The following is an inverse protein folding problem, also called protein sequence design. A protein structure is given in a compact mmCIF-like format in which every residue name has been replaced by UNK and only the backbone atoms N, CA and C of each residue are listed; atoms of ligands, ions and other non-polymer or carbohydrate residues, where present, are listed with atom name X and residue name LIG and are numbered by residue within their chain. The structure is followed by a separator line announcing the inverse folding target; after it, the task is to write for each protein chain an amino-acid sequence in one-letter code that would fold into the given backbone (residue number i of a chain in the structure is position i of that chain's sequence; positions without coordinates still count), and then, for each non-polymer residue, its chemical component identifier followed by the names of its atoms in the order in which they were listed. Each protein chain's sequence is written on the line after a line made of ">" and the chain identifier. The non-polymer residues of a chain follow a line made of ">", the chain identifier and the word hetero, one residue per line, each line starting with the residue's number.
data_IF_891833848465
#
_entry.id   IF_891833848465
#
_cell.length_a   1.000
_cell.length_b   1.000
_cell.length_c   1.000
_cell.angle_alpha   90.00
_cell.angle_beta   90.00
_cell.angle_gamma   90.00
#
_symmetry.space_group_name_H-M   'P 1'
#
loop_
_entity.id
_entity.type
_entity.pdbx_description
1 polymer ?
#
# COMPACT_ATOMS: atom_id res chain seq x y z
N UNK A 1 16.56 6.64 19.59
CA UNK A 1 16.45 6.87 18.16
C UNK A 1 15.84 8.29 16.89
N UNK A 2 16.28 8.97 16.14
CA UNK A 2 15.50 9.33 15.26
C UNK A 2 14.56 8.81 14.43
N UNK A 3 13.24 9.08 14.31
CA UNK A 3 12.49 8.65 13.66
C UNK A 3 12.99 8.70 11.95
N UNK A 4 12.60 7.27 11.17
CA UNK A 4 13.27 7.09 10.07
C UNK A 4 12.30 7.81 9.07
N UNK A 5 11.02 7.82 9.33
CA UNK A 5 9.70 7.91 8.69
C UNK A 5 8.76 9.62 9.20
N UNK A 6 8.77 10.16 8.38
CA UNK A 6 7.95 11.74 8.77
C UNK A 6 6.75 11.44 8.17
N UNK A 7 5.04 11.54 9.49
CA UNK A 7 4.32 11.34 8.98
C UNK A 7 3.48 12.40 7.94
N UNK A 8 3.06 12.31 6.95
CA UNK A 8 2.83 13.25 5.64
C UNK A 8 1.54 12.53 5.05
N UNK A 9 0.48 13.18 4.68
CA UNK A 9 -0.47 12.74 3.51
C UNK A 9 -0.15 13.01 2.18
N UNK A 10 -0.34 12.11 1.15
CA UNK A 10 0.11 12.28 0.07
C UNK A 10 -1.29 12.70 -0.78
N UNK A 11 -1.08 13.32 -1.84
CA UNK A 11 -1.99 13.30 -2.68
C UNK A 11 -1.91 12.22 -3.98
N UNK A 12 -2.48 10.99 -3.98
CA UNK A 12 -2.80 10.11 -5.21
C UNK A 12 -3.86 10.47 -6.28
N UNK A 13 -4.45 11.20 -6.53
CA UNK A 13 -5.46 11.75 -7.18
C UNK A 13 -4.44 11.50 -8.80
N UNK A 14 -4.87 11.11 -9.40
CA UNK A 14 -4.53 10.33 -10.71
C UNK A 14 -2.89 10.17 -10.96
N UNK A 15 -2.28 9.35 -9.49
CA UNK A 15 -1.24 9.01 -9.96
C UNK A 15 -0.81 7.43 -10.53
N UNK A 16 -0.14 7.13 -11.09
CA UNK A 16 0.26 5.85 -11.31
C UNK A 16 0.90 5.00 -10.43
N UNK A 17 0.27 3.72 -9.80
CA UNK A 17 0.98 3.00 -9.13
C UNK A 17 1.59 1.41 -9.24
N UNK A 18 2.13 1.25 -9.02
CA UNK A 18 2.52 -0.23 -9.43
C UNK A 18 2.98 -1.44 -8.72
N UNK A 19 2.14 -2.01 -8.81
CA UNK A 19 2.19 -3.14 -7.85
C UNK A 19 2.92 -4.90 -8.26
N UNK A 20 3.75 -4.88 -7.58
CA UNK A 20 5.10 -6.02 -7.75
C UNK A 20 4.24 -7.26 -7.22
N UNK A 21 3.53 -8.03 -7.75
CA UNK A 21 3.25 -9.51 -6.89
C UNK A 21 1.60 -9.09 -7.02
N UNK A 22 0.92 -10.72 -6.72
CA UNK A 22 -0.60 -10.68 -6.91
C UNK A 22 -0.99 -11.73 -5.58
N UNK A 23 -0.34 -11.52 -4.54
CA UNK A 23 -0.41 -12.40 -3.36
C UNK A 23 -1.25 -11.51 -2.12
N UNK A 24 -1.56 -12.28 -1.10
CA UNK A 24 -2.44 -11.75 -0.10
C UNK A 24 -1.76 -10.03 0.93
N UNK A 25 -0.90 -10.23 0.70
CA UNK A 25 -0.17 -9.05 0.78
C UNK A 25 -0.38 -7.89 0.02
N UNK A 26 0.06 -8.29 -1.22
CA UNK A 26 -0.32 -7.38 -1.97
C UNK A 26 -1.80 -6.78 -2.56
N UNK A 27 -2.84 -7.96 -2.19
CA UNK A 27 -4.25 -7.82 -2.46
C UNK A 27 -4.88 -6.43 -1.39
N UNK A 28 -4.10 -6.64 -0.10
CA UNK A 28 -4.57 -5.73 1.13
C UNK A 28 -3.99 -4.13 0.75
N UNK A 29 -3.01 -4.27 0.08
CA UNK A 29 -2.11 -2.95 -0.33
C UNK A 29 -2.99 -2.23 -1.40
N UNK A 30 -3.69 -3.00 -2.25
CA UNK A 30 -4.42 -2.64 -3.54
C UNK A 30 -5.74 -2.22 -2.91
N UNK A 31 -6.48 -3.21 -2.00
CA UNK A 31 -7.75 -2.75 -1.35
C UNK A 31 -7.33 -1.12 -0.81
N UNK A 32 -6.45 -0.97 0.25
CA UNK A 32 -6.48 0.05 0.75
C UNK A 32 -6.03 1.59 -0.20
N UNK A 33 -5.51 1.16 -1.49
CA UNK A 33 -5.14 1.92 -2.62
C UNK A 33 -6.25 2.62 -3.46
N UNK A 34 -7.38 1.60 -3.80
CA UNK A 34 -8.85 1.79 -4.35
C UNK A 34 -9.11 3.05 -3.68
N UNK A 35 -9.43 3.28 -2.25
CA UNK A 35 -9.97 4.28 -1.66
C UNK A 35 -9.30 5.94 -2.10
N UNK A 36 -8.43 5.55 -2.88
CA UNK A 36 -8.26 6.87 -3.66
C UNK A 36 -7.96 6.71 -5.11
N UNK A 37 -8.39 7.90 -5.63
CA UNK A 37 -8.38 8.01 -7.26
C UNK A 37 -7.10 7.82 -7.99
N UNK A 38 -6.72 7.07 -8.20
CA UNK A 38 -5.18 5.95 -8.42
C UNK A 38 -5.42 5.20 -9.77
N UNK A 39 -4.30 5.36 -10.49
CA UNK A 39 -3.86 4.28 -11.46
C UNK A 39 -3.25 3.20 -10.98
N UNK A 40 -3.87 2.01 -10.42
CA UNK A 40 -3.15 0.49 -10.38
C UNK A 40 -2.90 0.14 -11.12
N UNK A 41 -1.47 -0.66 -11.83
CA UNK A 41 -1.22 -1.89 -12.33
C UNK A 41 -0.66 -2.45 -11.36
N UNK A 42 -1.15 -4.09 -11.87
CA UNK A 42 -0.24 -5.43 -11.15
C UNK A 42 0.70 -6.14 -12.26
N UNK A 43 1.73 -6.50 -11.74
CA UNK A 43 2.53 -7.08 -11.98
C UNK A 43 2.97 -8.50 -11.87
N UNK A 44 2.62 -9.64 -12.37
CA UNK A 44 2.82 -11.01 -11.81
C UNK A 44 3.10 -11.79 -12.61
N UNK A 45 3.87 -13.47 -12.51
CA UNK A 45 3.72 -14.20 -12.74
C UNK A 45 2.64 -14.81 -12.96
N UNK A 46 1.93 -15.17 -11.84
CA UNK A 46 0.79 -15.52 -11.47
C UNK A 46 -0.07 -14.89 -10.64
N UNK A 47 -1.33 -15.05 -10.16
CA UNK A 47 -2.48 -14.77 -9.63
C UNK A 47 -2.70 -15.60 -8.55
N UNK A 48 -2.71 -15.11 -7.44
CA UNK A 48 -2.59 -16.50 -6.37
C UNK A 48 -4.01 -16.05 -5.84
N UNK A 49 -4.47 -14.83 -5.58
CA UNK A 49 -5.84 -14.37 -5.19
C UNK A 49 -6.56 -13.74 -6.24
N UNK A 50 -8.42 -14.66 -5.98
CA UNK A 50 -8.79 -14.63 -7.21
C UNK A 50 -9.27 -12.90 -7.04
N UNK A 51 -9.90 -12.53 -6.01
CA UNK A 51 -10.38 -11.27 -6.51
C UNK A 51 -9.41 -9.89 -7.21
N UNK A 52 -8.29 -10.58 -7.14
CA UNK A 52 -7.65 -9.90 -8.31
C UNK A 52 -8.08 -9.48 -9.76
N UNK A 53 -9.01 -10.86 -9.93
CA UNK A 53 -9.63 -10.57 -11.65
C UNK A 53 -10.47 -10.63 -11.10
N UNK A 54 -11.36 -10.09 -10.46
CA UNK A 54 -12.52 -9.52 -10.52
C UNK A 54 -12.63 -7.64 -10.45
N UNK A 55 -11.80 -7.43 -9.86
CA UNK A 55 -11.00 -6.08 -9.60
C UNK A 55 -10.59 -5.58 -10.76
N UNK A 56 -9.76 -6.44 -11.72
CA UNK A 56 -9.77 -6.62 -13.06
C UNK A 56 -11.14 -6.39 -14.06
N UNK A 57 -12.34 -6.94 -13.58
CA UNK A 57 -13.42 -7.02 -14.55
C UNK A 57 -14.12 -5.76 -14.37
N UNK A 58 -13.87 -5.81 -13.03
CA UNK A 58 -14.69 -4.33 -12.28
C UNK A 58 -13.62 -3.00 -13.74
N UNK A 59 -12.69 -2.79 -14.08
CA UNK A 59 -11.66 -1.96 -14.21
C UNK A 59 -11.16 -1.05 -13.38
N UNK A 60 -11.17 -1.55 -11.92
CA UNK A 60 -10.60 -0.26 -10.87
C UNK A 60 -9.18 -0.69 -10.67
N UNK A 61 -8.27 -1.94 -11.77
CA UNK A 61 -7.19 -1.98 -11.85
C UNK A 61 -6.67 -3.02 -13.25
N UNK A 62 -5.58 -2.93 -13.49
CA UNK A 62 -5.10 -3.60 -14.77
C UNK A 62 -3.80 -4.42 -14.19
N UNK A 63 -4.18 -5.59 -14.65
CA UNK A 63 -2.99 -6.66 -14.32
C UNK A 63 -2.38 -7.24 -15.89
N UNK A 64 -0.57 -7.36 -15.24
CA UNK A 64 -0.09 -7.92 -16.23
C UNK A 64 0.78 -9.23 -16.23
N UNK A 65 -0.31 -10.37 -16.68
CA UNK A 65 -0.32 -11.53 -16.15
C UNK A 65 1.09 -12.02 -16.93
N UNK A 66 1.91 -13.23 -16.07
CA UNK A 66 2.86 -14.13 -17.06
C UNK A 66 4.12 -13.10 -17.40
N UNK A 67 4.24 -11.73 -16.46
CA UNK A 67 5.21 -10.51 -16.62
C UNK A 67 6.10 -10.87 -15.06
N UNK A 68 7.62 -10.61 -15.44
CA UNK A 68 8.59 -10.27 -14.49
C UNK A 68 8.66 -9.15 -14.63
N UNK A 69 9.54 -8.78 -13.37
CA UNK A 69 9.49 -7.14 -13.47
C UNK A 69 11.00 -6.50 -14.33
N UNK A 70 10.57 -5.50 -15.19
CA UNK A 70 11.41 -5.01 -15.95
C UNK A 70 11.45 -3.63 -15.42
N UNK A 71 13.00 -2.87 -15.73
CA UNK A 71 13.09 -1.56 -15.19
C UNK A 71 11.94 -0.36 -15.99
N UNK A 72 11.68 -1.11 -17.23
CA UNK A 72 11.03 -0.17 -17.94
C UNK A 72 9.49 -0.23 -17.71
N UNK A 73 8.87 -0.67 -16.25
CA UNK A 73 7.64 -0.87 -16.05
C UNK A 73 7.56 0.42 -14.66
N UNK A 74 8.97 0.87 -15.03
CA UNK A 74 8.82 2.11 -13.62
C UNK A 74 9.03 3.74 -14.20
N UNK A 75 8.68 3.73 -15.73
CA UNK A 75 8.40 4.77 -16.31
C UNK A 75 7.06 5.40 -15.83
N UNK A 76 7.23 6.82 -15.23
CA UNK A 76 5.93 7.45 -15.20
C UNK A 76 5.53 6.99 -13.83
N UNK A 77 5.97 5.77 -13.17
CA UNK A 77 5.32 5.43 -11.99
C UNK A 77 5.24 6.46 -10.71
N UNK A 78 4.94 6.47 -10.43
CA UNK A 78 4.51 7.68 -8.44
C UNK A 78 5.12 6.73 -7.60
N UNK A 79 4.64 5.65 -7.32
CA UNK A 79 4.44 4.58 -6.14
C UNK A 79 4.74 3.37 -6.50
N UNK A 80 5.50 2.52 -5.87
CA UNK A 80 5.73 0.97 -6.18
C UNK A 80 5.07 0.59 -4.75
N UNK A 81 4.75 -0.93 -5.01
CA UNK A 81 4.40 -1.94 -4.00
C UNK A 81 4.72 -3.03 -4.76
N UNK A 82 6.48 -3.41 -3.67
CA UNK A 82 7.28 -4.76 -4.09
C UNK A 82 6.85 -5.78 -3.15
N UNK A 83 6.07 -6.18 -3.68
CA UNK A 83 4.38 -8.09 -2.90
C UNK A 83 5.30 -9.09 -3.68
N UNK A 84 6.66 -9.48 -3.73
CA UNK A 84 6.50 -10.48 -4.47
C UNK A 84 7.00 -11.46 -3.16
N UNK A 85 7.20 -12.81 -3.45
CA UNK A 85 7.57 -14.05 -2.32
C UNK A 85 9.10 -13.91 -2.20
N UNK A 86 9.78 -13.29 -3.21
CA UNK A 86 11.02 -13.11 -3.42
C UNK A 86 11.87 -11.71 -2.56
N UNK A 87 12.47 -12.04 -1.50
CA UNK A 87 12.65 -11.25 -0.55
C UNK A 87 13.92 -10.52 -1.47
N UNK A 88 14.91 -10.77 -2.24
CA UNK A 88 16.29 -10.25 -3.00
C UNK A 88 15.53 -9.36 -3.78
N UNK A 89 14.71 -10.08 -5.07
CA UNK A 89 13.93 -9.04 -5.87
C UNK A 89 13.12 -8.20 -5.48
N UNK A 90 12.62 -7.96 -4.03
CA UNK A 90 12.00 -6.83 -3.13
C UNK A 90 12.65 -5.88 -2.91
N UNK A 91 14.03 -6.88 -2.66
CA UNK A 91 14.41 -5.68 -2.46
C UNK A 91 15.82 -4.65 -3.28
N UNK A 92 15.71 -6.09 -4.63
CA UNK A 92 16.66 -5.04 -5.72
C UNK A 92 15.44 -3.80 -6.31
N UNK A 93 14.00 -4.55 -6.45
CA UNK A 93 13.50 -3.42 -6.96
C UNK A 93 13.07 -1.81 -5.93
N UNK A 94 13.53 -2.17 -4.71
CA UNK A 94 13.10 -1.14 -3.91
C UNK A 94 14.53 -0.07 -4.02
N UNK A 95 15.62 -0.78 -4.20
CA UNK A 95 16.88 0.33 -3.97
C UNK A 95 17.15 0.80 -5.99
N UNK A 96 16.47 -0.08 -6.53
CA UNK A 96 16.21 0.69 -8.18
C UNK A 96 15.57 1.83 -7.91
N UNK A 97 13.94 1.78 -7.17
CA UNK A 97 13.07 2.59 -6.65
C UNK A 97 13.72 4.21 -6.18
N UNK A 98 14.44 3.84 -5.11
CA UNK A 98 14.97 4.93 -4.53
C UNK A 98 16.34 5.35 -5.52
N UNK A 99 17.02 5.13 -5.47
CA UNK A 99 17.88 5.62 -6.70
C UNK A 99 17.34 6.52 -7.45
N UNK A 100 16.14 6.17 -8.28
CA UNK A 100 15.28 7.10 -9.18
C UNK A 100 14.22 8.18 -8.72
N UNK A 101 14.02 8.27 -7.56
CA UNK A 101 13.21 9.05 -6.28
C UNK A 101 12.07 8.82 -6.70
N UNK A 102 11.67 7.44 -6.92
CA UNK A 102 10.01 6.97 -6.94
C UNK A 102 9.86 6.26 -5.71
N UNK A 103 8.55 6.51 -5.09
CA UNK A 103 7.92 6.07 -3.54
C UNK A 103 8.23 4.44 -3.87
N UNK A 104 8.69 3.99 -2.70
CA UNK A 104 8.90 2.61 -2.59
C UNK A 104 8.44 1.99 -1.09
N UNK A 105 7.26 0.98 -1.28
CA UNK A 105 7.14 0.23 -0.31
C UNK A 105 7.23 -1.35 -0.20
N UNK A 106 8.27 -1.91 0.50
CA UNK A 106 8.82 -3.08 0.40
C UNK A 106 7.92 -4.10 1.51
N UNK A 107 7.19 -5.05 1.11
CA UNK A 107 6.32 -5.90 2.01
C UNK A 107 7.63 -6.84 3.27
N UNK A 108 8.76 -7.11 2.46
CA UNK A 108 9.35 -8.07 3.05
C UNK A 108 11.18 -7.27 3.43
N UNK A 109 11.20 -6.00 3.88
CA UNK A 109 12.28 -5.06 4.41
C UNK A 109 11.26 -4.05 5.43
N UNK A 110 11.74 -3.38 6.60
CA UNK A 110 11.78 -2.16 7.11
C UNK A 110 12.83 -1.11 6.81
N UNK A 111 13.57 -1.65 6.29
CA UNK A 111 14.90 -0.76 6.17
C UNK A 111 15.07 -0.19 5.24
N UNK A 112 14.87 -0.96 3.85
CA UNK A 112 15.04 -0.92 2.11
C UNK A 112 13.39 -0.59 1.57
N UNK A 113 12.80 0.59 2.35
CA UNK A 113 11.71 1.33 1.36
C UNK A 113 12.05 2.96 2.25
N UNK A 114 10.97 3.72 1.28
CA UNK A 114 11.24 5.19 1.41
C UNK A 114 9.14 5.47 2.25
N UNK A 115 8.94 4.85 1.45
CA UNK A 115 7.28 4.95 2.24
C UNK A 115 6.68 3.72 2.97
N UNK A 116 5.73 3.65 3.82
CA UNK A 116 4.82 2.90 4.56
C UNK A 116 3.95 3.66 4.68
N UNK A 117 3.10 2.31 4.49
CA UNK A 117 1.66 2.39 4.85
C UNK A 117 1.27 2.56 6.33
N UNK A 118 0.42 2.94 6.82
CA UNK A 118 -0.05 3.32 7.99
C UNK A 118 -1.36 2.63 8.25
N UNK A 119 -1.78 2.64 8.95
CA UNK A 119 -3.20 1.61 9.96
C UNK A 119 -3.86 3.21 9.63
N UNK A 120 -5.18 2.92 8.85
CA UNK A 120 -6.02 4.01 9.09
C UNK A 120 -7.16 3.86 9.14
N UNK A 121 -8.04 4.84 10.32
CA UNK A 121 -8.95 5.04 10.32
C UNK A 121 -9.67 6.02 9.51
N UNK A 122 -10.39 6.00 9.47
CA UNK A 122 -11.22 7.25 8.21
C UNK A 122 -12.88 6.70 8.56
N UNK A 123 -13.36 8.44 8.31
CA UNK A 123 -15.09 8.71 7.72
C UNK A 123 -15.00 9.79 7.20
N UNK A 124 -16.00 9.95 6.64
CA UNK A 124 -16.06 11.41 5.61
C UNK A 124 -16.01 12.72 6.04
N UNK A 125 -15.50 12.81 7.16
CA UNK A 125 -14.71 14.52 8.21
C UNK A 125 -13.30 13.84 8.52
N UNK A 126 -13.12 12.76 8.82
CA UNK A 126 -11.83 12.75 9.78
C UNK A 126 -10.82 11.55 8.86
N UNK A 127 -9.71 12.08 8.82
CA UNK A 127 -8.81 10.54 8.69
C UNK A 127 -8.04 10.49 10.22
N UNK A 128 -7.37 9.22 10.23
CA UNK A 128 -6.57 9.00 11.72
C UNK A 128 -5.63 7.83 11.09
N UNK A 129 -4.11 8.12 10.75
CA UNK A 129 -3.10 7.29 10.27
C UNK A 129 -2.28 7.73 11.94
N UNK A 130 -2.12 6.02 11.88
CA UNK A 130 -1.10 5.72 13.25
C UNK A 130 -0.26 4.39 12.34
N UNK A 131 0.74 5.01 13.19
CA UNK A 131 2.02 4.00 12.60
C UNK A 131 2.71 3.43 13.87
N UNK A 132 3.48 2.51 14.24
CA UNK A 132 4.22 1.77 15.46
C UNK A 132 5.31 1.08 14.79
N UNK A 133 6.32 2.05 14.52
CA UNK A 133 7.77 2.46 14.09
C UNK A 133 7.81 1.08 13.61
N UNK A 134 7.18 0.61 12.48
CA UNK A 134 7.06 -0.45 11.63
C UNK A 134 6.73 -2.02 12.04
N UNK A 135 5.70 -1.93 13.51
CA UNK A 135 5.06 -2.90 14.27
C UNK A 135 3.68 -2.52 13.61
N UNK A 136 2.90 -3.39 12.40
CA UNK A 136 1.54 -3.28 12.27
C UNK A 136 0.42 -3.76 12.70
N UNK A 137 0.91 -4.88 13.64
CA UNK A 137 0.08 -5.40 14.72
C UNK A 137 -0.34 -4.56 15.81
N UNK A 138 0.77 -4.10 16.00
CA UNK A 138 0.62 -2.73 17.53
C UNK A 138 0.17 -1.30 16.73
N UNK A 139 -0.12 -1.38 15.67
CA UNK A 139 -0.94 -0.15 14.96
C UNK A 139 -2.39 -0.49 14.58
N UNK A 140 -2.29 -2.02 13.96
CA UNK A 140 -3.78 -2.15 14.12
C UNK A 140 -4.62 -2.21 15.75
N UNK A 141 -3.63 -2.90 16.58
CA UNK A 141 -4.77 -2.84 18.02
C UNK A 141 -4.78 -1.54 18.57
N UNK A 142 -4.12 -0.43 18.72
CA UNK A 142 -4.26 0.60 18.52
C UNK A 142 -4.90 1.76 17.82
N UNK A 143 -5.36 1.03 16.56
CA UNK A 143 -6.69 1.88 15.43
C UNK A 143 -7.91 1.07 16.53
N UNK A 144 -7.81 -0.08 16.84
CA UNK A 144 -8.96 -0.63 16.84
C UNK A 144 -9.79 0.07 18.18
N UNK A 145 -8.40 -0.11 19.55
CA UNK A 145 -9.02 1.21 20.82
C UNK A 145 -9.63 2.68 20.59
N UNK A 146 -8.61 3.11 19.68
CA UNK A 146 -9.38 4.64 19.24
C UNK A 146 -10.60 4.64 18.68
N UNK A 147 -11.16 3.66 17.58
CA UNK A 147 -12.02 3.08 16.95
C UNK A 147 -13.14 2.75 17.98
N UNK A 148 -12.74 2.45 18.72
CA UNK A 148 -13.79 1.78 20.02
C UNK A 148 -13.73 3.08 20.98
N UNK A 149 -13.22 3.99 21.06
CA UNK A 149 -13.16 5.03 21.99
C UNK A 149 -14.74 6.11 21.73
N UNK A 150 -13.94 6.12 20.13
CA UNK A 150 -15.01 7.16 19.25
C UNK A 150 -16.26 6.83 19.30
N UNK A 151 -16.24 5.39 19.13
CA UNK A 151 -17.82 4.91 18.81
C UNK A 151 -18.58 4.80 20.33
N UNK A 152 -18.02 5.01 21.09
CA UNK A 152 -18.81 5.30 22.48
C UNK A 152 -18.64 6.64 22.96
N UNK A 153 -18.28 7.63 22.59
CA UNK A 153 -18.22 8.89 23.29
C UNK A 153 -18.21 9.88 22.19
N UNK A 154 -18.32 9.95 20.48
CA UNK A 154 -18.62 10.60 19.36
C UNK A 154 -19.63 10.18 18.69
N UNK A 155 -20.89 10.48 18.98
CA UNK A 155 -21.92 9.97 18.13
C UNK A 155 -22.01 10.49 16.37
N UNK A 156 -21.15 11.35 16.82
CA UNK A 156 -20.73 11.94 14.67
C UNK A 156 -19.70 10.62 13.94
N UNK A 157 -18.95 10.28 15.07
CA UNK A 157 -18.23 9.32 14.23
C UNK A 157 -18.34 8.02 14.13
N UNK A 158 -19.75 7.31 14.14
CA UNK A 158 -20.84 6.22 13.45
C UNK A 158 -20.49 5.77 12.30
N UNK A 159 -19.52 5.01 12.03
CA UNK A 159 -19.19 4.27 10.88
C UNK A 159 -17.75 4.25 10.41
N UNK A 160 -16.74 4.73 11.01
CA UNK A 160 -15.16 4.83 10.80
C UNK A 160 -15.54 3.39 10.40
N UNK A 161 -14.18 3.17 9.08
CA UNK A 161 -13.82 1.67 8.79
C UNK A 161 -12.33 1.45 8.87
#
# INVERSE_FOLDING_TARGET
>A
MPNKFFPVSIDLNNKNILVIGAGKIALRKVKTLLDYNCNITVITKEVSEEEFLELEKENKIKILKNQEFEEKFLKGIFLVVSATDNKELNDKISKLCMSKNILVNNITSQDNMNLRFMSILSNDDIQISITANGNPKKAVEVKNKIKEFFEKNFSWIKGCS
#
